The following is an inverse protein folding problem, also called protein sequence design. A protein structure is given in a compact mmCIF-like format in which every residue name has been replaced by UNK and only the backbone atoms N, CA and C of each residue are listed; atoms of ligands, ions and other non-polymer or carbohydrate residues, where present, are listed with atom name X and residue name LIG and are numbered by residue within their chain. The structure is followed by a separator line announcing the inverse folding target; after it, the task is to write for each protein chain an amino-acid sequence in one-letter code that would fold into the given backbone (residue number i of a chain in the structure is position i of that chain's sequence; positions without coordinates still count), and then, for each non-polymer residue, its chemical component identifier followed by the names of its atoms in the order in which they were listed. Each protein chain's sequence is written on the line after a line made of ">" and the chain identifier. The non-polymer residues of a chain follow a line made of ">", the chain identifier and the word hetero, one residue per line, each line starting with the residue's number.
data_IF_898418377688
#
_entry.id   IF_898418377688
#
_cell.length_a   1.000
_cell.length_b   1.000
_cell.length_c   1.000
_cell.angle_alpha   90.00
_cell.angle_beta   90.00
_cell.angle_gamma   90.00
#
_symmetry.space_group_name_H-M   'P 1'
#
loop_
_entity.id
_entity.type
_entity.pdbx_description
1 polymer ?
#
# COMPACT_ATOMS: atom_id res chain seq x y z
N UNK A 1 3.67 -20.59 -53.51
CA UNK A 1 2.32 -20.57 -52.61
C UNK A 1 3.16 -21.92 -51.48
N UNK A 2 2.60 -21.16 -50.25
CA UNK A 2 1.91 -19.81 -49.81
C UNK A 2 2.46 -20.06 -48.23
N UNK A 3 2.85 -18.84 -47.61
CA UNK A 3 1.82 -17.97 -46.80
C UNK A 3 1.89 -18.61 -45.35
N UNK A 4 2.42 -17.94 -44.18
CA UNK A 4 1.93 -17.60 -43.18
C UNK A 4 2.57 -18.16 -41.85
N UNK A 5 2.89 -17.09 -41.34
CA UNK A 5 3.12 -16.61 -40.09
C UNK A 5 2.90 -15.34 -39.58
N UNK A 6 2.09 -14.77 -39.70
CA UNK A 6 1.35 -13.13 -39.08
C UNK A 6 1.41 -13.35 -37.27
N UNK A 7 2.31 -12.65 -36.79
CA UNK A 7 1.19 -12.41 -35.79
C UNK A 7 3.28 -12.14 -34.36
N UNK A 8 3.38 -10.75 -34.53
CA UNK A 8 2.88 -9.82 -33.50
C UNK A 8 2.69 -10.29 -31.83
N UNK A 9 3.69 -10.22 -30.94
CA UNK A 9 3.50 -9.54 -30.11
C UNK A 9 4.69 -8.38 -29.27
N UNK A 10 4.54 -7.29 -29.67
CA UNK A 10 5.50 -6.40 -29.06
C UNK A 10 4.68 -6.51 -27.14
N UNK A 11 6.13 -6.81 -26.36
CA UNK A 11 5.51 -7.13 -24.97
C UNK A 11 5.94 -5.51 -24.44
N UNK A 12 4.64 -4.63 -24.79
CA UNK A 12 4.54 -2.97 -24.74
C UNK A 12 4.03 -3.52 -23.38
N UNK A 13 4.85 -4.25 -21.82
CA UNK A 13 4.43 -4.09 -21.18
C UNK A 13 4.60 -2.79 -20.17
N UNK A 14 3.63 -1.93 -19.94
CA UNK A 14 3.69 -0.65 -19.16
C UNK A 14 3.84 -0.83 -17.95
N UNK A 15 5.33 -0.47 -17.43
CA UNK A 15 5.75 -1.05 -15.89
C UNK A 15 5.16 0.01 -14.76
N UNK A 16 4.57 0.60 -15.20
CA UNK A 16 4.12 1.82 -14.25
C UNK A 16 2.73 1.33 -12.87
N UNK A 17 2.35 0.11 -12.81
CA UNK A 17 2.01 -0.52 -11.68
C UNK A 17 2.75 -1.56 -11.31
N UNK A 18 3.69 -2.16 -11.72
CA UNK A 18 4.84 -3.37 -11.29
C UNK A 18 5.98 -2.25 -10.45
N UNK A 19 6.07 -1.25 -10.83
CA UNK A 19 7.48 -0.42 -9.98
C UNK A 19 6.90 -0.39 -7.86
N UNK A 20 5.98 -0.10 -7.50
CA UNK A 20 5.25 -0.51 -6.31
C UNK A 20 5.45 -1.86 -5.78
N UNK A 21 4.97 -2.89 -6.49
CA UNK A 21 4.79 -4.31 -6.23
C UNK A 21 6.27 -4.63 -6.48
N UNK A 22 7.15 -4.47 -7.47
CA UNK A 22 8.75 -4.74 -7.64
C UNK A 22 9.39 -4.45 -5.98
N UNK A 23 8.81 -3.01 -5.61
CA UNK A 23 9.80 -3.01 -4.52
C UNK A 23 9.20 -2.99 -3.04
N UNK A 24 7.96 -3.77 -3.17
CA UNK A 24 7.41 -4.56 -2.02
C UNK A 24 8.27 -5.95 -1.82
N UNK A 25 8.35 -6.60 -3.45
CA UNK A 25 9.09 -7.70 -2.86
C UNK A 25 10.48 -7.55 -2.74
N UNK A 26 10.85 -6.54 -3.12
CA UNK A 26 12.30 -6.27 -3.16
C UNK A 26 12.61 -6.21 -1.70
N UNK A 27 11.60 -5.34 -1.05
CA UNK A 27 11.86 -4.96 0.70
C UNK A 27 11.52 -5.97 1.66
N UNK A 28 10.68 -6.75 0.81
CA UNK A 28 10.12 -8.26 1.46
C UNK A 28 11.56 -9.29 1.53
N UNK A 29 12.06 -9.17 0.69
CA UNK A 29 13.32 -10.33 -0.04
C UNK A 29 14.87 -9.76 0.78
N UNK A 30 14.65 -8.49 0.95
CA UNK A 30 15.46 -7.71 1.91
C UNK A 30 15.41 -7.11 3.24
N UNK A 31 15.30 -8.16 4.22
CA UNK A 31 14.72 -7.57 5.47
C UNK A 31 15.56 -6.50 6.41
N UNK A 32 16.86 -6.52 5.81
CA UNK A 32 17.97 -5.49 6.50
C UNK A 32 17.50 -4.29 5.88
N UNK A 33 17.19 -4.22 4.38
CA UNK A 33 16.46 -2.79 4.06
C UNK A 33 15.41 -2.29 4.62
N UNK A 34 14.30 -2.81 5.02
CA UNK A 34 13.40 -3.06 5.45
C UNK A 34 13.85 -2.18 6.81
N UNK A 35 14.86 -3.07 7.60
CA UNK A 35 15.07 -2.57 8.64
C UNK A 35 15.74 -1.47 9.17
N UNK A 36 16.60 -0.87 8.07
CA UNK A 36 17.21 0.39 8.16
C UNK A 36 15.94 1.43 7.46
N UNK A 37 15.13 1.16 6.96
CA UNK A 37 13.93 1.88 6.58
C UNK A 37 13.22 2.31 7.88
N UNK A 38 12.52 1.59 8.75
CA UNK A 38 12.37 1.49 10.04
C UNK A 38 13.42 2.11 11.32
N UNK A 39 14.24 2.11 11.23
CA UNK A 39 15.47 2.66 11.81
C UNK A 39 15.73 4.17 11.38
N UNK A 40 15.35 4.52 10.06
CA UNK A 40 15.45 5.82 9.48
C UNK A 40 14.81 6.69 10.80
N UNK A 41 14.97 8.09 11.41
CA UNK A 41 14.20 8.98 12.40
C UNK A 41 13.20 8.95 11.65
N UNK A 42 12.58 9.72 10.08
CA UNK A 42 11.68 9.97 9.32
C UNK A 42 10.54 8.84 9.67
N UNK A 43 11.30 7.44 9.56
CA UNK A 43 10.21 6.66 9.60
C UNK A 43 9.69 6.22 11.04
N UNK A 44 10.74 6.54 12.03
CA UNK A 44 10.01 5.96 13.40
C UNK A 44 8.92 7.67 14.15
N UNK A 45 9.27 8.75 13.28
CA UNK A 45 8.86 9.87 13.22
C UNK A 45 6.98 9.44 12.51
N UNK A 46 7.20 8.56 11.45
CA UNK A 46 5.70 8.57 10.79
C UNK A 46 5.02 7.64 11.33
N UNK A 47 5.65 6.22 11.62
CA UNK A 47 5.26 5.18 12.49
C UNK A 47 4.35 5.75 14.25
N UNK A 48 5.18 6.59 14.34
CA UNK A 48 5.34 7.33 16.14
C UNK A 48 3.94 8.32 15.75
N UNK A 49 3.69 9.08 14.74
CA UNK A 49 2.76 10.03 14.82
C UNK A 49 1.89 9.83 13.58
N UNK A 50 0.65 9.01 14.05
CA UNK A 50 -0.59 8.54 13.38
C UNK A 50 -0.71 9.84 12.43
N UNK A 51 -1.10 11.06 12.97
CA UNK A 51 -1.37 12.33 12.43
C UNK A 51 -0.49 12.43 10.59
N UNK A 52 1.03 12.56 11.25
CA UNK A 52 1.61 12.29 9.77
C UNK A 52 1.43 11.18 8.88
N UNK A 53 1.05 9.59 9.43
CA UNK A 53 0.73 8.50 8.86
C UNK A 53 -0.32 8.69 7.89
N UNK A 54 -1.14 9.54 8.73
CA UNK A 54 -2.91 9.76 7.89
C UNK A 54 -2.37 10.39 6.82
N UNK A 55 -1.50 11.99 6.99
CA UNK A 55 -1.86 12.60 5.93
C UNK A 55 -0.75 12.08 4.74
N UNK A 56 0.39 10.97 4.79
CA UNK A 56 0.74 10.15 3.56
C UNK A 56 -0.20 9.62 2.81
N UNK A 57 -1.55 9.00 3.97
CA UNK A 57 -1.75 8.29 3.26
C UNK A 57 -3.50 9.26 2.44
N UNK A 58 -3.37 9.93 3.14
CA UNK A 58 -4.55 11.29 2.47
C UNK A 58 -4.12 12.07 1.74
N UNK A 59 -2.56 11.81 1.23
CA UNK A 59 -1.67 12.84 0.04
C UNK A 59 -1.68 11.40 -1.00
N UNK A 60 -1.80 10.09 -0.82
CA UNK A 60 -1.70 8.75 -1.89
C UNK A 60 -3.02 8.98 -2.76
N UNK A 61 -2.82 9.45 -4.09
CA UNK A 61 -3.90 9.00 -4.89
C UNK A 61 -4.63 8.26 -5.19
N UNK A 62 -3.72 6.90 -4.67
CA UNK A 62 -4.41 5.71 -4.68
C UNK A 62 -5.48 5.01 -3.50
N UNK A 63 -5.31 6.12 -2.45
CA UNK A 63 -6.43 6.08 -1.14
C UNK A 63 -7.48 7.21 -1.21
N UNK A 64 -7.20 8.68 -2.07
CA UNK A 64 -8.27 8.76 -2.84
C UNK A 64 -9.11 8.29 -3.61
N UNK A 65 -8.71 7.01 -4.77
CA UNK A 65 -9.64 6.45 -5.23
C UNK A 65 -10.15 5.75 -4.82
N UNK A 66 -9.59 4.96 -3.27
CA UNK A 66 -10.45 4.31 -2.39
C UNK A 66 -11.42 4.46 -1.78
N UNK A 67 -11.10 5.84 -1.57
CA UNK A 67 -12.20 6.62 -0.11
C UNK A 67 -13.62 6.90 -1.45
N UNK A 68 -13.19 7.41 -2.66
CA UNK A 68 -14.22 8.17 -3.48
C UNK A 68 -14.91 6.28 -4.02
N UNK A 69 -14.41 5.30 -3.89
CA UNK A 69 -14.93 3.82 -4.05
C UNK A 69 -15.44 3.43 -2.52
N UNK A 70 -15.35 3.71 -1.66
CA UNK A 70 -15.65 3.17 -0.40
C UNK A 70 -15.42 4.24 0.57
N UNK A 71 -16.29 5.28 0.77
CA UNK A 71 -16.74 5.99 1.77
C UNK A 71 -16.47 5.39 2.97
N UNK A 72 -16.58 4.37 3.54
CA UNK A 72 -16.41 4.06 4.76
C UNK A 72 -15.52 4.22 5.10
N UNK A 73 -14.35 4.01 4.18
CA UNK A 73 -12.81 3.60 4.35
C UNK A 73 -12.27 5.29 4.55
N UNK A 74 -13.21 6.37 3.64
CA UNK A 74 -12.76 7.22 3.91
C UNK A 74 -12.89 8.18 5.43
N UNK A 75 -14.00 7.48 6.09
CA UNK A 75 -14.41 7.65 7.44
C UNK A 75 -13.63 7.26 8.25
N UNK A 76 -12.93 5.96 7.86
CA UNK A 76 -12.07 5.15 8.99
C UNK A 76 -10.84 6.27 8.53
N UNK A 77 -10.52 6.56 7.95
CA UNK A 77 -9.21 7.20 7.35
C UNK A 77 -9.40 8.97 8.33
N UNK A 78 -10.34 9.27 8.13
CA UNK A 78 -10.79 10.84 8.91
C UNK A 78 -10.73 10.58 10.30
N UNK A 79 -10.78 9.40 10.61
CA UNK A 79 -11.28 9.34 12.01
C UNK A 79 -10.05 8.95 12.65
N UNK A 80 -8.72 9.28 13.76
CA UNK A 80 -8.63 8.59 14.22
C UNK A 80 -8.33 7.22 15.16
N UNK A 81 -9.54 7.55 15.89
CA UNK A 81 -10.11 6.36 16.92
C UNK A 81 -10.55 5.28 15.90
N UNK A 82 -11.92 5.39 14.84
CA UNK A 82 -11.47 4.15 13.79
C UNK A 82 -10.71 3.76 13.05
N UNK A 83 -9.80 4.27 12.98
CA UNK A 83 -8.40 3.36 11.83
C UNK A 83 -7.58 2.91 13.06
N UNK A 84 -7.57 3.32 14.79
CA UNK A 84 -6.80 2.38 15.47
C UNK A 84 -7.62 1.31 16.00
N UNK A 85 -8.74 1.62 15.77
CA UNK A 85 -10.16 0.17 16.36
C UNK A 85 -9.77 -0.51 14.67
N UNK A 86 -9.87 0.03 13.74
CA UNK A 86 -9.63 -1.19 12.76
C UNK A 86 -8.37 -2.00 12.24
N UNK A 87 -6.85 -1.09 12.77
CA UNK A 87 -5.87 -1.72 12.58
C UNK A 87 -6.08 -2.52 14.09
N UNK A 88 -6.50 -2.37 14.99
CA UNK A 88 -6.28 -3.56 16.08
C UNK A 88 -7.14 -4.94 15.75
N UNK A 89 -7.89 -4.58 15.17
CA UNK A 89 -8.61 -5.69 14.44
C UNK A 89 -8.12 -6.44 13.46
N UNK A 90 -7.18 -5.86 12.73
CA UNK A 90 -6.63 -6.13 11.48
C UNK A 90 -4.82 -7.08 12.35
N UNK A 91 -4.68 -6.41 13.27
CA UNK A 91 -3.62 -6.59 13.99
C UNK A 91 -3.79 -7.57 15.03
N UNK A 92 -4.81 -7.98 15.77
CA UNK A 92 -5.52 -8.47 16.61
C UNK A 92 -6.65 -9.39 16.66
N UNK A 93 -6.28 -10.49 15.29
CA UNK A 93 -7.75 -10.97 14.80
C UNK A 93 -8.52 -12.14 16.02
N UNK A 94 -7.72 -11.94 17.23
CA UNK A 94 -8.37 -12.56 18.82
C UNK A 94 -9.29 -11.89 18.91
N UNK A 95 -9.61 -10.44 18.87
CA UNK A 95 -10.86 -9.81 19.46
C UNK A 95 -12.25 -9.89 19.29
N UNK A 96 -12.72 -10.48 17.84
CA UNK A 96 -13.52 -11.21 17.18
C UNK A 96 -14.65 -11.86 16.94
N UNK A 97 -14.18 -12.20 18.71
CA UNK A 97 -14.68 -13.54 19.15
C UNK A 97 -15.31 -13.31 20.69
N UNK A 98 -16.55 -12.49 21.04
CA UNK A 98 -17.35 -12.74 21.83
C UNK A 98 -19.30 -12.17 21.58
#
# INVERSE_FOLDING_TARGET
>A
AGQANTASNQTSTNPSSNTAQAMAQQMMNNPEMMRQMMDNPIMQNIMGNPEIFRSLLANNPQIQQLIERNPELGHVLNDPDMMRQTMEMIRNPTCSKK
#
